data_IF_094391981018
#
_entry.id   IF_094391981018
#
_cell.length_a   1.000
_cell.length_b   1.000
_cell.length_c   1.000
_cell.angle_alpha   90.00
_cell.angle_beta   90.00
_cell.angle_gamma   90.00
#
_symmetry.space_group_name_H-M   'P 1'
#
loop_
_entity.id
_entity.type
_entity.pdbx_description
1 polymer ?
#
# COMPACT_ATOMS: atom_id res chain seq x y z
N UNK A 1 50.33 73.29 -44.04
CA UNK A 1 49.20 73.75 -44.21
C UNK A 1 47.89 73.48 -42.97
N UNK A 2 47.40 74.61 -42.16
CA UNK A 2 46.42 74.05 -41.14
C UNK A 2 45.54 73.36 -41.39
N UNK A 3 45.12 72.36 -40.81
CA UNK A 3 43.87 72.70 -40.13
C UNK A 3 43.50 72.37 -38.94
N UNK A 4 42.94 73.35 -37.82
CA UNK A 4 42.61 72.89 -36.55
C UNK A 4 41.85 71.53 -35.93
N UNK A 5 42.10 71.41 -34.81
CA UNK A 5 40.98 70.92 -33.45
C UNK A 5 39.92 71.43 -33.35
N UNK A 6 38.35 71.31 -32.66
CA UNK A 6 39.09 70.61 -31.33
C UNK A 6 37.32 69.26 -31.06
N UNK A 7 37.76 68.80 -29.98
CA UNK A 7 37.02 68.20 -28.45
C UNK A 7 35.73 67.87 -28.94
N UNK A 8 35.43 66.80 -27.77
CA UNK A 8 34.36 66.94 -27.07
C UNK A 8 32.95 66.55 -27.00
N UNK A 9 32.08 65.31 -26.98
CA UNK A 9 31.94 65.03 -25.43
C UNK A 9 31.21 63.43 -25.42
N UNK A 10 31.26 62.79 -24.19
CA UNK A 10 29.99 61.89 -23.81
C UNK A 10 28.93 61.06 -23.72
N UNK A 11 29.01 60.42 -22.76
CA UNK A 11 27.95 59.51 -22.24
C UNK A 11 27.96 57.89 -23.00
N UNK A 12 28.65 57.19 -21.58
CA UNK A 12 27.55 56.02 -21.12
C UNK A 12 26.41 55.91 -21.76
N UNK A 13 26.39 54.20 -22.17
CA UNK A 13 25.23 53.56 -22.14
C UNK A 13 25.63 52.02 -22.49
N UNK A 14 26.20 50.80 -21.91
CA UNK A 14 26.56 50.02 -22.35
C UNK A 14 26.13 48.56 -20.92
N UNK A 15 25.20 48.22 -20.90
CA UNK A 15 24.25 47.17 -19.93
C UNK A 15 25.17 46.17 -20.43
N UNK A 16 25.43 44.72 -19.10
CA UNK A 16 26.50 44.05 -19.79
C UNK A 16 25.34 43.42 -20.08
N UNK A 17 25.53 42.46 -21.32
CA UNK A 17 24.27 41.28 -21.88
C UNK A 17 24.16 40.03 -20.96
N UNK A 18 23.07 39.47 -20.76
CA UNK A 18 22.61 38.40 -19.93
C UNK A 18 23.42 37.03 -20.26
N UNK A 19 24.23 36.60 -19.32
CA UNK A 19 24.87 35.46 -20.07
C UNK A 19 23.42 33.93 -20.06
N UNK A 20 23.42 33.28 -21.14
CA UNK A 20 22.10 32.62 -20.74
C UNK A 20 22.32 31.80 -19.58
N UNK A 21 21.09 31.68 -19.03
CA UNK A 21 20.87 30.98 -17.89
C UNK A 21 21.12 29.70 -18.28
N UNK A 22 22.18 28.37 -17.63
CA UNK A 22 22.03 26.96 -18.39
C UNK A 22 20.67 26.25 -17.61
N UNK A 23 19.80 26.11 -18.54
CA UNK A 23 18.70 25.70 -18.40
C UNK A 23 19.07 23.69 -17.88
N UNK A 24 18.64 23.87 -16.32
CA UNK A 24 18.97 22.58 -15.78
C UNK A 24 18.09 21.49 -16.68
N UNK A 25 19.07 20.57 -16.85
CA UNK A 25 18.59 19.20 -17.56
C UNK A 25 17.14 19.03 -16.82
N UNK A 26 15.97 18.24 -17.75
CA UNK A 26 14.71 17.35 -17.44
C UNK A 26 15.19 16.41 -16.44
N UNK A 27 14.46 16.37 -15.14
CA UNK A 27 14.92 15.21 -14.13
C UNK A 27 14.29 14.09 -15.31
N UNK A 28 15.40 13.18 -15.19
CA UNK A 28 14.51 11.88 -16.15
C UNK A 28 13.77 11.20 -14.89
N UNK A 29 12.63 10.93 -15.34
CA UNK A 29 11.58 9.83 -14.82
C UNK A 29 12.41 8.78 -14.62
N UNK A 30 13.19 8.36 -13.53
CA UNK A 30 13.95 7.15 -13.07
C UNK A 30 12.85 6.51 -12.94
N UNK A 31 12.42 5.22 -13.63
CA UNK A 31 11.55 4.15 -13.51
C UNK A 31 12.20 3.48 -12.04
N UNK A 32 10.96 3.46 -10.86
CA UNK A 32 11.25 3.27 -9.76
C UNK A 32 12.54 1.58 -10.08
N UNK A 33 13.38 1.55 -9.26
CA UNK A 33 14.04 0.44 -9.18
C UNK A 33 13.16 -0.68 -8.93
N UNK A 34 13.40 -2.34 -9.35
CA UNK A 34 12.78 -3.22 -8.96
C UNK A 34 13.30 -3.56 -7.41
N UNK A 35 13.78 -3.12 -6.63
CA UNK A 35 14.34 -3.17 -5.48
C UNK A 35 13.51 -2.30 -4.55
N UNK A 36 13.26 -1.10 -5.04
CA UNK A 36 12.28 -0.48 -4.48
C UNK A 36 10.87 -1.04 -4.64
N UNK A 37 9.92 -1.13 -5.78
CA UNK A 37 9.31 -2.60 -6.01
C UNK A 37 9.15 -3.23 -4.56
N UNK A 38 9.96 -3.65 -4.56
CA UNK A 38 10.28 -5.16 -3.82
C UNK A 38 9.70 -4.54 -1.91
N UNK A 39 10.77 -3.51 -2.11
CA UNK A 39 10.65 -2.84 -0.65
C UNK A 39 9.15 -2.30 -0.25
N UNK A 40 8.59 -2.06 -0.90
CA UNK A 40 7.44 -1.06 -0.80
C UNK A 40 6.05 -2.91 -0.84
N UNK A 41 6.15 -3.51 -1.40
CA UNK A 41 6.27 -4.89 -0.81
C UNK A 41 6.44 -5.61 -0.21
N UNK A 42 7.12 -5.56 0.40
CA UNK A 42 7.93 -6.05 1.95
C UNK A 42 7.10 -5.33 2.82
N UNK A 43 7.13 -3.76 2.61
CA UNK A 43 6.48 -3.20 4.10
C UNK A 43 4.97 -3.78 4.15
N UNK A 44 4.23 -4.30 2.88
CA UNK A 44 2.79 -4.17 2.32
C UNK A 44 2.44 -5.67 2.12
N UNK A 45 3.24 -6.81 2.99
CA UNK A 45 3.05 -8.39 2.80
C UNK A 45 1.90 -9.07 3.06
N UNK A 46 1.23 -8.50 4.72
CA UNK A 46 1.05 -8.55 5.38
C UNK A 46 -0.96 -8.39 5.19
N UNK A 47 -1.02 -7.65 3.72
CA UNK A 47 -2.03 -7.57 2.82
C UNK A 47 -1.85 -8.56 2.08
N UNK A 48 -0.93 -8.75 1.47
CA UNK A 48 -0.88 -9.91 0.76
C UNK A 48 -1.64 -10.97 1.23
N UNK A 49 -1.63 -11.66 2.15
CA UNK A 49 -1.27 -12.65 2.72
C UNK A 49 -2.44 -12.90 3.05
N UNK A 50 -3.11 -11.86 3.76
CA UNK A 50 -4.37 -11.67 4.26
C UNK A 50 -5.30 -12.08 3.34
N UNK A 51 -5.06 -11.17 2.29
CA UNK A 51 -6.20 -11.07 0.58
C UNK A 51 -6.36 -12.95 0.05
N UNK A 52 -4.70 -13.57 0.13
CA UNK A 52 -4.75 -14.80 -0.33
C UNK A 52 -5.55 -15.63 0.99
N UNK A 53 -5.41 -15.98 1.81
CA UNK A 53 -6.35 -16.41 2.73
C UNK A 53 -7.69 -16.35 2.69
N UNK A 54 -8.33 -15.09 3.05
CA UNK A 54 -9.57 -14.64 2.74
C UNK A 54 -10.15 -15.42 1.56
N UNK A 55 -9.39 -15.23 -0.53
CA UNK A 55 -9.48 -15.68 -1.26
C UNK A 55 -9.56 -17.32 -1.72
N UNK A 56 -8.86 -17.85 -0.63
CA UNK A 56 -8.96 -19.46 -0.57
C UNK A 56 -10.33 -19.64 0.39
N UNK A 57 -10.61 -19.32 1.39
CA UNK A 57 -12.24 -18.69 2.42
C UNK A 57 -12.79 -19.11 1.49
N UNK A 58 -13.00 -17.92 0.66
CA UNK A 58 -14.24 -17.53 -0.50
C UNK A 58 -13.73 -18.81 -1.66
N UNK A 59 -13.04 -19.13 -2.25
CA UNK A 59 -13.00 -20.60 -3.37
C UNK A 59 -13.48 -21.58 -2.41
N UNK A 60 -13.20 -22.06 -1.07
CA UNK A 60 -14.11 -23.15 0.01
C UNK A 60 -15.04 -23.27 0.35
N UNK A 61 -15.73 -21.81 0.34
CA UNK A 61 -16.98 -21.43 0.75
C UNK A 61 -17.87 -21.75 -0.66
N UNK A 62 -17.36 -21.11 -1.77
CA UNK A 62 -18.11 -21.58 -3.03
C UNK A 62 -17.78 -23.04 -3.22
N UNK A 63 -17.11 -23.45 -3.02
CA UNK A 63 -16.85 -25.53 -2.95
C UNK A 63 -18.44 -25.86 -2.21
N UNK A 64 -18.40 -25.32 -1.65
CA UNK A 64 -19.11 -26.26 -0.24
C UNK A 64 -20.52 -25.97 -0.71
N UNK A 65 -20.75 -24.83 -1.19
CA UNK A 65 -22.22 -24.26 -2.00
C UNK A 65 -22.95 -25.10 -3.00
N UNK A 66 -21.56 -25.00 -3.68
CA UNK A 66 -22.19 -26.00 -5.11
C UNK A 66 -22.52 -27.60 -4.95
N UNK A 67 -23.61 -27.80 -6.27
CA UNK A 67 -24.23 -28.24 -5.77
C UNK A 67 -23.51 -30.07 -7.00
N UNK A 68 -23.52 -31.48 -5.87
CA UNK A 68 -22.98 -32.00 -7.13
C UNK A 68 -23.27 -32.74 -7.64
N UNK A 69 -22.80 -33.03 -8.63
CA UNK A 69 -23.46 -33.64 -10.34
C UNK A 69 -22.17 -34.48 -10.26
N UNK A 70 -22.78 -35.98 -11.05
CA UNK A 70 -22.22 -36.76 -11.64
C UNK A 70 -22.55 -36.84 -13.39
N UNK A 71 -21.52 -37.70 -13.96
CA UNK A 71 -21.78 -37.90 -15.25
C UNK A 71 -21.40 -39.33 -15.39
N UNK A 72 -22.38 -39.54 -16.81
CA UNK A 72 -22.17 -41.26 -16.82
C UNK A 72 -22.43 -41.22 -19.10
N UNK A 73 -21.79 -41.76 -19.34
CA UNK A 73 -21.53 -41.96 -20.85
C UNK A 73 -22.12 -42.91 -21.56
N UNK A 74 -23.07 -42.92 -22.15
CA UNK A 74 -23.22 -44.37 -23.64
C UNK A 74 -22.80 -43.90 -24.77
N UNK A 75 -22.31 -45.07 -24.94
CA UNK A 75 -21.62 -45.20 -26.47
C UNK A 75 -22.60 -45.55 -27.50
N UNK A 76 -22.90 -45.23 -28.22
CA UNK A 76 -23.71 -45.64 -29.31
C UNK A 76 -22.83 -45.85 -30.69
N UNK A 77 -23.08 -46.27 -31.49
CA UNK A 77 -22.14 -46.97 -32.81
C UNK A 77 -23.26 -46.89 -33.66
N UNK A 78 -23.21 -45.46 -34.77
CA UNK A 78 -24.29 -45.64 -36.19
C UNK A 78 -23.85 -46.47 -36.98
N UNK A 79 -23.91 -46.96 -37.44
CA UNK A 79 -23.86 -47.34 -38.79
C UNK A 79 -25.12 -47.98 -39.89
N UNK A 80 -24.42 -48.31 -41.38
CA UNK A 80 -25.79 -48.98 -42.24
C UNK A 80 -26.05 -50.11 -42.09
N UNK A 81 -27.37 -50.66 -41.97
CA UNK A 81 -27.77 -52.13 -41.88
C UNK A 81 -26.92 -53.11 -42.97
N UNK A 82 -26.47 -52.17 -43.88
CA UNK A 82 -25.62 -53.18 -44.68
C UNK A 82 -24.49 -53.85 -44.68
N UNK A 83 -23.65 -53.48 -43.98
CA UNK A 83 -22.52 -53.50 -43.04
C UNK A 83 -21.55 -52.69 -42.60
N UNK A 84 -21.02 -52.61 -41.24
CA UNK A 84 -20.41 -51.85 -40.50
C UNK A 84 -19.31 -51.54 -40.62
N UNK A 85 -18.29 -52.36 -41.39
CA UNK A 85 -16.88 -52.65 -41.42
C UNK A 85 -16.53 -52.34 -43.05
N UNK A 86 -18.00 -51.89 -44.46
CA UNK A 86 -17.60 -52.22 -45.27
C UNK A 86 -16.71 -50.78 -45.78
N UNK A 87 -15.25 -50.79 -46.30
CA UNK A 87 -14.63 -49.76 -46.48
C UNK A 87 -15.36 -48.80 -47.67
N UNK A 88 -16.15 -49.35 -48.49
CA UNK A 88 -17.34 -48.63 -49.35
C UNK A 88 -18.25 -47.15 -48.64
N UNK A 89 -18.44 -47.56 -47.09
CA UNK A 89 -19.28 -46.48 -46.47
C UNK A 89 -18.29 -46.08 -45.47
N UNK A 90 -17.14 -46.09 -45.40
CA UNK A 90 -16.22 -45.89 -43.98
C UNK A 90 -16.36 -43.86 -44.23
N UNK A 91 -16.29 -43.01 -45.76
CA UNK A 91 -16.23 -41.88 -45.88
C UNK A 91 -17.91 -41.25 -45.32
N UNK A 92 -18.60 -41.71 -45.25
CA UNK A 92 -20.11 -41.38 -44.48
C UNK A 92 -20.44 -41.64 -43.08
N UNK A 93 -19.62 -42.71 -42.60
CA UNK A 93 -19.79 -42.62 -41.29
C UNK A 93 -20.19 -41.13 -40.56
N UNK A 94 -19.37 -40.24 -40.39
CA UNK A 94 -19.19 -39.01 -39.80
C UNK A 94 -20.25 -38.00 -40.03
N UNK A 95 -20.79 -38.03 -41.33
CA UNK A 95 -22.25 -37.57 -42.03
C UNK A 95 -23.40 -38.64 -41.05
N UNK A 96 -23.86 -39.49 -40.79
CA UNK A 96 -24.55 -40.21 -40.21
C UNK A 96 -24.44 -40.30 -39.10
N UNK A 97 -22.86 -40.03 -38.03
CA UNK A 97 -23.21 -39.86 -36.91
C UNK A 97 -23.67 -38.36 -36.34
N UNK A 98 -23.45 -37.15 -37.21
CA UNK A 98 -23.97 -35.98 -37.02
C UNK A 98 -25.21 -35.96 -37.17
N UNK A 99 -25.90 -36.20 -37.95
CA UNK A 99 -27.45 -36.43 -38.14
C UNK A 99 -27.84 -37.65 -36.73
N UNK A 100 -27.22 -38.07 -36.55
CA UNK A 100 -27.82 -39.18 -35.40
C UNK A 100 -27.80 -38.02 -33.55
N UNK A 101 -26.58 -37.40 -33.85
CA UNK A 101 -26.13 -36.25 -32.98
C UNK A 101 -27.42 -35.23 -32.77
N UNK A 102 -27.51 -35.11 -34.21
CA UNK A 102 -28.93 -33.81 -34.40
C UNK A 102 -30.05 -34.09 -34.33
N UNK A 103 -30.52 -35.59 -34.05
CA UNK A 103 -31.43 -36.41 -34.09
C UNK A 103 -31.68 -36.60 -32.43
N UNK A 104 -30.42 -36.91 -31.86
CA UNK A 104 -30.28 -36.73 -30.17
C UNK A 104 -31.20 -35.86 -29.57
N UNK A 105 -30.58 -34.38 -29.99
CA UNK A 105 -30.61 -33.39 -29.79
C UNK A 105 -32.13 -32.85 -29.67
N UNK A 106 -32.52 -33.80 -30.41
CA UNK A 106 -34.62 -33.02 -30.94
C UNK A 106 -35.41 -33.09 -29.64
N UNK A 107 -36.31 -32.44 -29.75
CA UNK A 107 -37.77 -32.53 -28.38
C UNK A 107 -38.03 -33.74 -28.53
N UNK A 108 -38.54 -34.42 -29.75
CA UNK A 108 -39.07 -35.65 -29.80
C UNK A 108 -37.97 -36.77 -28.95
N UNK A 109 -37.11 -36.72 -29.35
CA UNK A 109 -36.48 -37.86 -28.74
C UNK A 109 -35.87 -37.34 -27.46
N UNK A 110 -35.40 -35.74 -26.91
CA UNK A 110 -34.99 -36.06 -25.54
C UNK A 110 -36.38 -36.17 -24.39
N UNK A 111 -38.28 -35.89 -24.98
CA UNK A 111 -38.75 -35.76 -24.33
C UNK A 111 -39.42 -37.31 -24.13
N UNK A 112 -38.81 -38.19 -25.02
CA UNK A 112 -39.39 -39.68 -24.57
C UNK A 112 -38.06 -40.17 -23.90
N UNK A 113 -36.70 -39.69 -24.07
CA UNK A 113 -35.66 -39.91 -22.76
C UNK A 113 -36.25 -39.54 -21.52
N UNK A 114 -37.12 -38.52 -21.83
CA UNK A 114 -37.45 -38.36 -20.20
C UNK A 114 -38.80 -38.96 -19.72
N UNK A 115 -39.35 -39.38 -20.51
CA UNK A 115 -40.38 -40.33 -19.95
C UNK A 115 -40.04 -41.52 -20.15
N UNK A 116 -38.61 -42.64 -20.15
CA UNK A 116 -37.69 -43.51 -20.21
C UNK A 116 -37.65 -43.15 -18.77
N UNK A 117 -36.75 -42.25 -18.36
CA UNK A 117 -36.26 -41.90 -17.17
C UNK A 117 -36.79 -42.28 -16.02
N UNK A 118 -38.33 -41.60 -16.15
CA UNK A 118 -39.11 -41.73 -15.15
C UNK A 118 -39.92 -43.01 -14.85
N UNK A 119 -40.03 -43.63 -16.00
CA UNK A 119 -40.49 -45.41 -15.98
C UNK A 119 -39.35 -45.93 -15.51
N UNK A 120 -38.32 -46.16 -15.32
CA UNK A 120 -37.01 -46.52 -14.96
C UNK A 120 -36.82 -46.36 -13.38
N UNK A 121 -37.55 -45.11 -12.76
CA UNK A 121 -37.60 -45.02 -11.67
C UNK A 121 -37.43 -46.28 -10.08
N UNK A 122 -36.80 -46.65 -9.89
CA UNK A 122 -37.31 -47.61 -8.87
C UNK A 122 -37.76 -47.69 -7.53
N UNK A 123 -38.34 -46.38 -7.22
CA UNK A 123 -39.45 -46.52 -6.14
C UNK A 123 -40.38 -45.19 -6.53
N UNK A 124 -41.36 -45.13 -6.02
CA UNK A 124 -42.66 -43.87 -5.86
C UNK A 124 -42.54 -42.26 -6.20
N UNK A 125 -41.36 -42.48 -4.82
CA UNK A 125 -40.66 -41.38 -4.43
C UNK A 125 -39.71 -40.38 -5.47
N UNK A 126 -39.00 -41.18 -6.11
CA UNK A 126 -37.75 -41.12 -7.39
C UNK A 126 -38.53 -41.06 -8.20
N UNK A 127 -39.36 -41.36 -8.61
CA UNK A 127 -40.53 -41.27 -9.74
C UNK A 127 -41.34 -39.66 -9.11
N UNK A 128 -42.03 -39.44 -8.70
CA UNK A 128 -42.88 -37.86 -8.36
C UNK A 128 -41.61 -37.19 -8.45
N UNK A 129 -40.65 -37.21 -8.18
CA UNK A 129 -39.34 -36.23 -8.30
C UNK A 129 -38.67 -35.84 -9.37
N UNK A 130 -38.35 -36.96 -10.30
CA UNK A 130 -38.11 -37.60 -11.65
C UNK A 130 -39.53 -36.11 -12.59
N UNK A 131 -40.47 -36.59 -12.56
CA UNK A 131 -41.47 -36.08 -13.15
C UNK A 131 -41.57 -34.75 -12.79
N UNK A 132 -41.33 -34.13 -11.78
CA UNK A 132 -41.61 -32.53 -11.60
C UNK A 132 -40.20 -31.71 -12.16
N UNK A 133 -39.21 -32.71 -12.22
CA UNK A 133 -37.79 -32.13 -12.95
C UNK A 133 -37.13 -31.86 -14.39
N UNK A 134 -38.18 -33.01 -14.76
CA UNK A 134 -37.98 -33.49 -16.14
C UNK A 134 -38.49 -32.33 -17.04
N UNK A 135 -38.16 -31.08 -17.37
CA UNK A 135 -39.33 -29.96 -18.26
C UNK A 135 -37.86 -30.06 -19.64
N UNK A 136 -38.47 -29.97 -20.59
CA UNK A 136 -37.61 -29.93 -22.17
C UNK A 136 -36.29 -29.20 -22.02
N UNK A 137 -36.11 -27.90 -21.19
CA UNK A 137 -35.01 -27.36 -20.88
C UNK A 137 -34.40 -27.95 -20.18
N UNK A 138 -34.23 -28.71 -19.36
CA UNK A 138 -33.84 -29.56 -18.08
C UNK A 138 -33.18 -30.90 -18.82
N UNK A 139 -33.69 -31.34 -19.50
CA UNK A 139 -33.30 -32.31 -20.77
C UNK A 139 -31.98 -32.12 -21.22
N UNK A 140 -32.51 -30.59 -22.27
CA UNK A 140 -31.22 -30.43 -22.65
C UNK A 140 -30.11 -29.78 -22.49
N UNK A 141 -30.56 -29.48 -20.99
CA UNK A 141 -29.37 -29.54 -19.96
C UNK A 141 -28.44 -30.10 -19.69
N UNK A 142 -29.14 -31.28 -19.31
CA UNK A 142 -28.80 -32.44 -18.60
C UNK A 142 -28.14 -33.66 -19.73
N UNK A 143 -28.83 -33.94 -21.18
CA UNK A 143 -28.64 -34.62 -22.00
C UNK A 143 -27.61 -34.22 -22.97
N UNK A 144 -26.61 -34.60 -23.22
CA UNK A 144 -25.34 -34.19 -24.76
C UNK A 144 -24.66 -34.77 -25.12
N UNK A 145 -25.24 -35.38 -26.44
CA UNK A 145 -24.80 -35.89 -27.63
C UNK A 145 -23.60 -35.26 -28.43
N UNK A 146 -22.60 -36.22 -28.37
CA UNK A 146 -21.44 -35.31 -28.90
C UNK A 146 -20.90 -36.56 -29.91
N UNK A 147 -20.09 -36.14 -31.27
CA UNK A 147 -19.67 -37.20 -32.06
C UNK A 147 -18.76 -37.24 -31.62
N UNK A 148 -17.82 -38.49 -31.27
CA UNK A 148 -16.19 -38.44 -31.03
C UNK A 148 -15.52 -38.69 -32.71
N UNK A 149 -14.85 -37.80 -32.74
CA UNK A 149 -13.74 -37.55 -33.86
C UNK A 149 -14.78 -37.68 -35.20
N UNK A 150 -13.95 -37.97 -36.39
CA UNK A 150 -14.90 -38.13 -37.54
C UNK A 150 -15.02 -39.56 -37.32
N UNK A 151 -15.92 -40.16 -37.25
CA UNK A 151 -16.26 -41.57 -36.83
C UNK A 151 -17.51 -42.07 -36.50
N UNK A 152 -18.18 -43.24 -36.49
CA UNK A 152 -19.27 -43.43 -36.43
C UNK A 152 -19.77 -43.55 -34.88
N UNK A 153 -19.13 -43.44 -34.32
CA UNK A 153 -19.30 -43.33 -32.73
C UNK A 153 -19.98 -41.73 -32.31
N UNK A 154 -21.13 -41.80 -31.37
CA UNK A 154 -22.11 -40.68 -31.12
C UNK A 154 -21.85 -40.94 -29.39
N UNK A 155 -20.96 -40.15 -28.31
CA UNK A 155 -21.43 -40.54 -27.12
C UNK A 155 -22.32 -39.98 -26.50
N UNK A 156 -23.36 -39.93 -25.90
CA UNK A 156 -24.28 -39.46 -25.08
C UNK A 156 -24.01 -39.46 -23.04
N UNK A 157 -24.11 -38.68 -22.81
CA UNK A 157 -23.35 -37.99 -21.37
C UNK A 157 -24.81 -37.18 -20.79
N UNK A 158 -25.21 -38.16 -19.97
CA UNK A 158 -26.40 -38.23 -19.23
C UNK A 158 -25.92 -37.25 -17.57
N UNK A 159 -26.04 -35.96 -17.01
CA UNK A 159 -25.68 -35.72 -16.07
C UNK A 159 -26.56 -35.66 -15.00
N UNK A 160 -26.72 -35.61 -13.74
CA UNK A 160 -27.46 -36.02 -12.59
C UNK A 160 -27.04 -35.74 -11.03
N UNK A 161 -27.75 -35.73 -10.14
CA UNK A 161 -27.45 -35.80 -8.61
C UNK A 161 -26.59 -36.74 -8.20
N UNK A 162 -27.00 -38.12 -8.46
CA UNK A 162 -25.97 -39.18 -7.97
C UNK A 162 -25.44 -40.27 -9.24
N UNK A 163 -24.59 -41.14 -9.00
CA UNK A 163 -24.28 -41.38 -10.22
C UNK A 163 -25.48 -42.55 -11.44
N UNK A 164 -26.23 -43.47 -10.25
CA UNK A 164 -27.21 -43.70 -10.46
C UNK A 164 -28.34 -42.96 -11.41
N UNK A 165 -28.65 -42.26 -10.93
CA UNK A 165 -29.50 -40.85 -11.85
C UNK A 165 -28.67 -40.46 -13.35
N UNK A 166 -27.38 -40.11 -13.40
CA UNK A 166 -27.07 -39.94 -14.30
C UNK A 166 -26.56 -40.97 -15.51
N UNK A 167 -26.49 -42.54 -14.79
CA UNK A 167 -26.44 -43.35 -15.75
C UNK A 167 -27.68 -43.52 -15.97
N UNK A 168 -28.66 -43.75 -15.14
CA UNK A 168 -30.30 -44.20 -15.77
C UNK A 168 -30.60 -43.12 -17.05
N UNK A 169 -30.43 -41.82 -16.90
CA UNK A 169 -30.65 -40.72 -17.50
C UNK A 169 -29.97 -41.16 -18.98
N UNK A 170 -28.58 -41.30 -19.34
CA UNK A 170 -27.56 -41.55 -20.45
C UNK A 170 -28.30 -42.83 -20.75
N UNK A 171 -28.74 -43.55 -20.55
CA UNK A 171 -29.18 -44.79 -20.66
C UNK A 171 -30.55 -44.81 -21.41
N UNK A 172 -31.50 -44.12 -20.74
CA UNK A 172 -32.48 -43.42 -21.22
C UNK A 172 -32.78 -42.91 -22.52
N UNK A 173 -31.62 -41.69 -22.60
CA UNK A 173 -31.35 -41.11 -23.97
C UNK A 173 -30.71 -41.87 -24.63
N UNK A 174 -29.96 -42.98 -24.56
CA UNK A 174 -29.30 -43.99 -25.88
C UNK A 174 -30.99 -44.78 -26.07
N UNK A 175 -31.91 -45.51 -25.13
CA UNK A 175 -32.89 -46.29 -25.53
C UNK A 175 -33.73 -45.38 -26.38
N UNK A 176 -33.95 -44.16 -26.48
CA UNK A 176 -34.86 -43.25 -27.36
C UNK A 176 -34.71 -43.03 -28.19
N UNK A 177 -33.06 -42.74 -28.59
CA UNK A 177 -32.32 -42.47 -30.10
C UNK A 177 -32.09 -43.46 -30.79
N UNK A 178 -31.81 -45.00 -30.06
CA UNK A 178 -32.29 -46.14 -30.48
C UNK A 178 -33.67 -46.30 -31.07
N UNK A 179 -34.89 -46.20 -30.76
CA UNK A 179 -35.93 -46.19 -30.96
C UNK A 179 -36.75 -45.02 -32.10
N UNK A 180 -36.26 -44.32 -31.97
CA UNK A 180 -35.93 -43.25 -32.69
C UNK A 180 -35.29 -42.94 -34.42
N UNK A 181 -34.75 -43.71 -34.18
CA UNK A 181 -33.81 -44.31 -35.17
C UNK A 181 -34.54 -45.40 -36.09
N UNK A 182 -34.82 -46.55 -35.56
CA UNK A 182 -35.75 -47.89 -35.92
C UNK A 182 -37.00 -47.80 -36.08
N UNK A 183 -37.45 -46.55 -35.74
CA UNK A 183 -39.04 -46.33 -36.22
C UNK A 183 -39.14 -45.42 -37.44
N UNK A 184 -37.62 -45.13 -38.10
CA UNK A 184 -37.96 -44.44 -39.71
C UNK A 184 -39.30 -44.64 -40.43
N UNK A 185 -39.22 -44.03 -41.23
CA UNK A 185 -40.78 -44.26 -42.17
C UNK A 185 -40.95 -45.07 -42.94
N UNK A 186 -41.73 -46.63 -42.16
CA UNK A 186 -42.39 -47.53 -43.17
C UNK A 186 -42.49 -48.69 -42.29
N UNK A 187 -42.90 -48.68 -40.75
CA UNK A 187 -42.91 -49.50 -39.84
C UNK A 187 -44.82 -49.43 -40.10
N UNK A 188 -45.27 -49.49 -40.57
CA UNK A 188 -46.87 -49.68 -40.56
C UNK A 188 -47.22 -50.49 -41.99
N UNK A 189 -47.55 -51.85 -41.83
CA UNK A 189 -47.72 -52.30 -42.91
C UNK A 189 -48.40 -54.05 -42.44
N UNK A 190 -49.53 -53.67 -42.36
CA UNK A 190 -50.06 -55.27 -41.59
C UNK A 190 -49.68 -57.12 -42.37
N UNK A 191 -49.42 -57.68 -41.79
CA UNK A 191 -49.02 -59.16 -42.21
C UNK A 191 -49.86 -59.39 -43.41
N UNK A 192 -49.33 -59.41 -44.87
CA UNK A 192 -49.61 -60.32 -45.87
C UNK A 192 -48.82 -60.99 -46.35
N UNK A 193 -49.01 -62.96 -46.24
CA UNK A 193 -48.33 -63.81 -47.00
C UNK A 193 -47.98 -63.36 -48.49
N UNK A 194 -46.56 -63.06 -48.90
CA UNK A 194 -46.11 -63.30 -50.32
C UNK A 194 -45.26 -62.26 -50.67
N UNK A 195 -44.47 -61.92 -50.02
CA UNK A 195 -43.09 -60.83 -50.67
C UNK A 195 -41.67 -61.65 -49.76
N UNK A 196 -41.23 -61.88 -50.88
CA UNK A 196 -39.48 -62.78 -50.65
C UNK A 196 -38.65 -61.45 -49.68
N UNK A 197 -37.69 -61.83 -48.54
CA UNK A 197 -37.48 -60.34 -47.45
C UNK A 197 -36.44 -59.82 -48.63
N UNK A 198 -37.06 -58.72 -49.19
CA UNK A 198 -36.25 -57.77 -49.56
C UNK A 198 -35.75 -57.03 -47.99
N UNK A 199 -34.36 -57.34 -47.29
CA UNK A 199 -33.56 -56.40 -46.63
C UNK A 199 -33.56 -54.83 -46.94
N UNK A 200 -34.86 -54.25 -46.56
CA UNK A 200 -34.91 -52.88 -46.89
C UNK A 200 -33.97 -52.18 -45.89
N UNK A 201 -32.87 -51.16 -46.55
CA UNK A 201 -31.83 -50.67 -45.91
C UNK A 201 -32.35 -49.67 -45.23
N UNK A 202 -31.83 -49.73 -43.72
CA UNK A 202 -31.64 -48.80 -42.65
C UNK A 202 -30.26 -48.07 -41.82
N UNK A 203 -30.82 -47.06 -41.22
CA UNK A 203 -29.58 -46.69 -39.94
C UNK A 203 -29.87 -47.41 -38.56
N UNK A 204 -28.52 -48.10 -38.73
CA UNK A 204 -28.41 -48.92 -37.19
C UNK A 204 -27.71 -47.79 -35.69
N UNK A 205 -28.10 -47.93 -34.90
CA UNK A 205 -28.07 -47.30 -33.76
C UNK A 205 -27.82 -48.38 -32.48
N UNK A 206 -26.78 -48.99 -32.44
CA UNK A 206 -26.19 -49.90 -30.92
C UNK A 206 -25.79 -49.26 -29.64
N UNK A 207 -26.30 -49.30 -28.44
CA UNK A 207 -25.80 -49.43 -27.44
C UNK A 207 -24.42 -50.10 -26.94
N UNK A 208 -23.27 -49.40 -26.91
CA UNK A 208 -22.24 -50.32 -26.81
C UNK A 208 -22.08 -50.47 -25.22
N UNK A 209 -21.95 -49.44 -24.77
CA UNK A 209 -21.14 -49.57 -23.41
C UNK A 209 -21.75 -48.45 -22.65
N UNK A 210 -22.21 -48.24 -21.42
CA UNK A 210 -22.28 -46.96 -20.67
C UNK A 210 -21.48 -47.17 -19.17
N UNK A 211 -20.73 -46.25 -19.55
CA UNK A 211 -19.46 -46.25 -18.04
C UNK A 211 -20.12 -44.66 -17.46
N UNK A 212 -18.95 -45.27 -15.82
CA UNK A 212 -19.36 -43.71 -14.73
C UNK A 212 -18.01 -43.03 -15.17
N UNK A 213 -18.36 -41.84 -15.36
CA UNK A 213 -17.08 -40.74 -15.39
C UNK A 213 -17.05 -40.46 -13.70
N UNK A 214 -17.95 -40.69 -12.71
CA UNK A 214 -17.91 -39.85 -11.29
C UNK A 214 -18.45 -39.10 -11.14
N UNK A 215 -18.12 -37.97 -9.97
CA UNK A 215 -18.17 -36.77 -9.78
C UNK A 215 -17.53 -35.78 -10.66
N UNK A 216 -18.15 -34.82 -11.47
CA UNK A 216 -17.46 -33.79 -12.05
C UNK A 216 -17.81 -32.61 -11.38
N UNK A 217 -18.71 -32.80 -10.27
CA UNK A 217 -18.86 -31.21 -9.52
C UNK A 217 -18.94 -31.34 -8.30
N UNK A 218 -17.98 -30.29 -7.34
CA UNK A 218 -17.59 -29.15 -7.22
C UNK A 218 -16.36 -29.86 -7.40
N UNK A 219 -15.43 -29.00 -8.52
CA UNK A 219 -13.89 -29.18 -8.26
C UNK A 219 -13.40 -28.43 -7.57
N UNK A 220 -12.99 -28.83 -6.52
CA UNK A 220 -12.58 -27.94 -4.97
C UNK A 220 -10.70 -27.68 -5.56
N UNK A 221 -10.35 -28.32 -6.10
CA UNK A 221 -8.83 -27.75 -6.60
C UNK A 221 -8.94 -26.50 -7.04
N UNK A 222 -9.96 -26.39 -8.06
CA UNK A 222 -10.06 -25.61 -9.18
C UNK A 222 -10.54 -23.84 -8.80
N UNK A 223 -11.48 -24.27 -7.73
CA UNK A 223 -12.49 -23.40 -7.36
C UNK A 223 -11.16 -22.43 -5.88
N UNK A 224 -10.31 -23.40 -5.42
CA UNK A 224 -9.72 -23.05 -4.51
C UNK A 224 -8.21 -22.39 -5.21
N UNK A 225 -7.82 -22.98 -6.45
CA UNK A 225 -6.87 -21.94 -7.21
C UNK A 225 -7.31 -20.92 -7.64
N UNK A 226 -8.81 -20.93 -8.16
CA UNK A 226 -9.14 -19.43 -8.90
C UNK A 226 -9.18 -18.48 -7.37
N UNK A 227 -9.77 -18.75 -6.45
CA UNK A 227 -9.91 -17.86 -4.95
C UNK A 227 -8.30 -17.24 -4.90
N UNK A 228 -7.59 -18.61 -4.26
CA UNK A 228 -6.06 -18.22 -4.50
C UNK A 228 -5.73 -17.15 -5.45
N UNK A 229 -5.71 -17.17 -6.28
CA UNK A 229 -4.94 -16.19 -7.70
C UNK A 229 -5.78 -15.08 -7.29
N UNK A 230 -7.58 -14.98 -7.26
CA UNK A 230 -7.96 -13.68 -7.39
C UNK A 230 -7.03 -12.88 -5.70
N UNK A 231 -7.16 -13.83 -4.81
CA UNK A 231 -6.52 -13.08 -3.72
C UNK A 231 -4.78 -12.67 -3.47
N UNK A 232 -4.40 -13.78 -4.19
CA UNK A 232 -2.82 -13.34 -4.40
C UNK A 232 -2.76 -11.43 -5.17
N UNK A 233 -3.42 -11.25 -6.44
CA UNK A 233 -3.26 -10.21 -7.32
C UNK A 233 -4.11 -9.05 -6.29
N UNK A 234 -5.07 -9.42 -6.26
CA UNK A 234 -5.61 -8.12 -4.94
C UNK A 234 -4.68 -7.66 -4.09
N UNK A 235 -4.24 -9.05 -3.38
CA UNK A 235 -3.18 -8.65 -2.51
C UNK A 235 -1.93 -8.04 -2.57
N UNK A 236 -1.60 -8.14 -3.77
CA UNK A 236 0.00 -7.53 -4.57
C UNK A 236 -0.69 -6.07 -4.75
N UNK A 237 -1.61 -5.65 -5.29
CA UNK A 237 -2.14 -4.50 -5.19
C UNK A 237 -2.78 -3.51 -4.15
N UNK A 238 -3.16 -4.03 -3.07
CA UNK A 238 -3.46 -4.11 -1.39
C UNK A 238 -1.91 -3.49 -0.78
N UNK A 239 -1.23 -4.48 -1.14
CA UNK A 239 0.09 -4.60 -0.33
C UNK A 239 0.93 -3.50 -0.60
N UNK A 240 0.93 -2.82 -2.38
CA UNK A 240 1.83 -1.60 -2.66
C UNK A 240 1.04 -0.44 -2.44
N UNK A 241 -0.38 -0.27 -2.36
CA UNK A 241 -1.13 0.92 -1.57
C UNK A 241 -0.84 1.51 -0.42
N UNK A 242 -1.06 -0.16 0.24
CA UNK A 242 -0.67 0.52 1.52
C UNK A 242 0.78 0.52 2.12
N UNK A 243 1.98 -0.06 1.39
CA UNK A 243 3.28 0.14 1.80
C UNK A 243 3.75 1.14 1.34
N UNK A 244 2.94 2.14 -0.01
CA UNK A 244 3.27 3.29 -0.46
C UNK A 244 2.88 4.39 0.59
N UNK A 245 2.00 3.81 1.17
CA UNK A 245 1.27 5.18 2.56
C UNK A 245 1.83 4.68 3.92
N UNK A 246 2.49 4.07 4.08
CA UNK A 246 4.08 3.69 5.09
C UNK A 246 4.75 3.62 4.61
N UNK A 247 5.33 4.08 4.16
CA UNK A 247 6.76 4.54 3.71
C UNK A 247 7.23 5.36 4.85
N UNK A 248 8.12 4.62 5.74
CA UNK A 248 8.73 5.18 6.78
C UNK A 248 10.12 5.82 6.53
N UNK A 249 11.20 6.63 6.32
CA UNK A 249 12.32 7.21 6.20
C UNK A 249 13.48 6.61 7.18
N UNK A 250 13.93 5.56 6.65
CA UNK A 250 14.47 5.08 7.73
C UNK A 250 16.33 5.15 7.91
N UNK A 251 16.91 5.52 6.46
CA UNK A 251 18.50 5.86 6.26
C UNK A 251 18.54 7.65 6.65
N UNK A 252 19.58 8.04 7.16
CA UNK A 252 20.16 9.08 7.31
C UNK A 252 20.20 10.36 5.61
N UNK A 253 20.74 8.82 4.75
CA UNK A 253 20.75 9.63 3.85
C UNK A 253 19.64 9.91 2.43
N UNK A 254 18.67 8.89 3.18
CA UNK A 254 17.13 9.18 2.43
C UNK A 254 16.62 10.29 3.39
N UNK A 255 16.84 10.96 4.37
CA UNK A 255 16.46 11.70 4.49
C UNK A 255 16.88 13.07 4.94
N UNK A 256 18.00 13.20 4.00
CA UNK A 256 18.82 14.23 3.72
C UNK A 256 18.27 14.66 2.37
N UNK A 257 18.43 13.69 1.37
CA UNK A 257 17.71 13.97 -0.01
C UNK A 257 15.91 14.25 -0.14
N UNK A 258 15.51 13.80 0.98
CA UNK A 258 14.03 13.86 0.62
C UNK A 258 13.72 15.58 1.77
N UNK A 259 14.13 15.75 2.93
CA UNK A 259 14.12 17.24 3.62
C UNK A 259 15.24 18.67 2.93
N UNK A 260 15.97 18.08 1.90
CA UNK A 260 17.21 18.76 1.34
C UNK A 260 17.77 19.48 1.54
N UNK A 261 18.37 19.06 3.17
CA UNK A 261 18.74 19.75 4.53
C UNK A 261 20.56 19.05 5.17
N UNK A 262 20.98 19.25 5.08
CA UNK A 262 22.52 18.17 5.78
C UNK A 262 22.06 17.48 6.98
N UNK A 263 22.40 15.82 7.02
CA UNK A 263 22.39 15.37 8.33
C UNK A 263 23.59 16.18 9.35
N UNK A 264 23.49 16.71 10.25
CA UNK A 264 24.22 16.53 11.48
C UNK A 264 25.02 15.49 12.12
N UNK A 265 24.00 14.55 12.25
CA UNK A 265 24.71 13.38 12.93
C UNK A 265 23.48 12.06 13.62
N UNK A 266 24.04 11.44 13.38
CA UNK A 266 22.69 10.05 13.83
C UNK A 266 23.42 9.98 15.89
N UNK A 267 22.28 10.40 16.33
CA UNK A 267 22.81 9.68 18.11
C UNK A 267 21.69 8.73 18.63
N UNK A 268 22.28 7.94 19.71
CA UNK A 268 21.42 7.07 20.22
C UNK A 268 20.81 8.17 21.87
N UNK A 269 19.78 7.55 21.79
CA UNK A 269 19.39 8.53 22.91
C UNK A 269 19.71 8.06 24.52
N UNK A 270 19.97 6.65 24.44
CA UNK A 270 20.37 5.88 25.31
C UNK A 270 22.55 6.33 25.91
N UNK A 271 22.70 7.40 24.92
CA UNK A 271 24.67 7.46 25.37
C UNK A 271 24.33 8.68 24.97
N UNK A 272 23.50 10.11 24.90
CA UNK A 272 23.58 11.39 25.20
C UNK A 272 23.92 11.80 26.34
N UNK A 273 23.15 11.16 27.76
CA UNK A 273 23.48 11.40 28.84
C UNK A 273 25.04 11.25 29.17
N UNK A 274 26.03 10.08 28.40
CA UNK A 274 26.82 9.79 28.76
C UNK A 274 27.72 11.10 28.14
N UNK A 275 27.68 11.92 27.20
CA UNK A 275 28.52 13.12 26.48
C UNK A 275 29.39 11.72 25.16
N UNK A 276 29.85 10.71 25.66
CA UNK A 276 30.52 9.93 24.69
C UNK A 276 29.59 9.40 22.79
N UNK A 277 28.71 10.04 22.51
CA UNK A 277 27.89 9.76 21.14
C UNK A 277 28.85 10.28 20.38
N UNK A 278 29.03 9.59 19.26
CA UNK A 278 30.07 10.46 18.26
C UNK A 278 29.48 11.31 16.77
N UNK A 279 28.14 10.37 17.36
CA UNK A 279 27.31 11.95 16.44
C UNK A 279 27.01 13.39 17.24
N UNK A 280 27.12 13.20 18.61
CA UNK A 280 27.03 14.42 19.59
C UNK A 280 28.24 15.61 19.24
N UNK A 281 29.22 14.94 19.26
CA UNK A 281 30.61 15.51 18.89
C UNK A 281 30.88 15.99 17.04
N UNK A 282 30.52 15.09 16.61
CA UNK A 282 29.65 15.47 15.00
C UNK A 282 29.19 16.86 14.70
N UNK A 283 27.86 16.68 15.48
CA UNK A 283 27.36 18.03 15.16
C UNK A 283 27.71 18.89 15.81
N UNK A 284 28.08 19.01 17.21
CA UNK A 284 28.99 20.37 17.79
C UNK A 284 29.75 20.76 16.84
N UNK A 285 30.96 19.92 16.36
CA UNK A 285 32.09 20.37 15.68
C UNK A 285 31.26 20.77 14.45
N UNK A 286 30.40 20.61 13.67
CA UNK A 286 29.59 21.28 12.64
C UNK A 286 28.94 22.66 12.80
N UNK A 287 28.29 22.39 14.14
CA UNK A 287 27.22 23.58 14.75
C UNK A 287 28.68 24.90 14.65
N UNK A 288 29.62 24.47 15.85
CA UNK A 288 30.39 25.24 16.31
C UNK A 288 31.46 25.90 14.82
N UNK A 289 31.71 25.32 13.66
CA UNK A 289 32.17 25.93 12.26
C UNK A 289 30.70 26.93 12.06
N UNK A 290 29.59 26.63 12.47
CA UNK A 290 28.56 27.47 10.91
C UNK A 290 28.51 29.07 12.47
N UNK A 291 28.44 28.68 13.39
CA UNK A 291 28.74 29.90 14.73
C UNK A 291 30.39 30.61 14.78
N UNK A 292 30.78 30.82 14.17
CA UNK A 292 32.39 31.56 13.60
C UNK A 292 31.34 32.76 13.69
N UNK A 293 31.41 33.31 14.29
CA UNK A 293 31.02 34.97 14.22
C UNK A 293 31.45 35.58 15.33
N UNK A 294 31.48 37.40 14.88
CA UNK A 294 31.99 38.33 15.70
C UNK A 294 30.97 38.41 17.00
N UNK A 295 30.02 37.62 17.06
CA UNK A 295 28.87 37.65 18.00
C UNK A 295 27.92 36.63 18.14
N UNK A 296 27.70 36.33 19.49
CA UNK A 296 27.20 35.15 19.69
C UNK A 296 25.65 34.28 18.81
N UNK A 297 26.20 33.51 18.77
CA UNK A 297 25.49 32.28 17.60
C UNK A 297 24.09 31.96 18.23
N UNK A 298 22.69 31.97 18.13
CA UNK A 298 21.88 31.05 18.14
C UNK A 298 21.23 30.32 17.69
N UNK A 299 21.00 29.04 18.21
CA UNK A 299 20.84 27.89 17.60
C UNK A 299 19.31 27.59 18.19
N UNK A 300 18.49 27.62 17.53
CA UNK A 300 17.36 26.81 17.61
C UNK A 300 16.94 25.21 17.16
N UNK A 301 16.66 25.05 18.65
CA UNK A 301 16.29 23.19 18.41
C UNK A 301 14.89 22.70 18.67
N UNK A 302 14.48 22.52 17.70
CA UNK A 302 12.98 21.81 17.61
C UNK A 302 13.06 21.07 16.82
N UNK A 303 11.88 19.88 16.84
CA UNK A 303 11.54 18.74 16.08
C UNK A 303 10.24 17.99 15.90
N UNK A 304 10.41 17.09 15.23
CA UNK A 304 9.17 15.88 15.63
C UNK A 304 9.21 14.85 16.72
N UNK A 305 10.81 14.77 17.41
CA UNK A 305 10.12 13.88 18.51
C UNK A 305 9.67 14.79 19.48
N UNK A 306 9.24 13.83 20.65
CA UNK A 306 9.10 14.65 21.74
C UNK A 306 9.20 15.48 22.75
N UNK A 307 9.47 16.44 22.94
CA UNK A 307 10.15 17.58 23.79
C UNK A 307 11.31 17.68 24.30
N UNK A 308 10.62 15.90 25.49
CA UNK A 308 11.55 16.13 26.34
C UNK A 308 13.11 15.28 25.76
N UNK A 309 13.02 14.68 24.63
CA UNK A 309 14.04 14.07 23.67
C UNK A 309 14.78 15.49 22.77
N UNK A 310 14.19 16.35 22.76
CA UNK A 310 14.74 17.65 22.18
C UNK A 310 15.31 18.55 23.48
N UNK A 311 14.72 18.59 24.10
CA UNK A 311 15.98 18.66 25.79
C UNK A 311 16.70 18.14 26.47
N UNK A 312 16.82 16.83 25.97
CA UNK A 312 17.83 15.58 26.36
C UNK A 312 18.92 16.16 25.27
N UNK A 313 18.21 15.88 23.85
CA UNK A 313 19.95 16.52 23.12
C UNK A 313 20.19 17.79 23.29
N UNK A 314 19.52 18.59 23.35
CA UNK A 314 19.73 20.43 23.86
C UNK A 314 21.41 20.21 25.01
N UNK A 315 20.34 19.65 26.14
CA UNK A 315 21.48 19.68 27.43
C UNK A 315 22.93 18.91 26.96
N UNK A 316 22.83 17.94 26.35
CA UNK A 316 23.81 17.14 25.99
C UNK A 316 24.86 17.82 24.90
N UNK A 317 23.84 18.49 24.11
CA UNK A 317 24.93 19.70 23.12
C UNK A 317 25.55 20.89 24.25
N UNK A 318 24.79 21.54 25.24
CA UNK A 318 25.22 22.42 26.38
C UNK A 318 26.18 22.07 26.46
N UNK A 319 26.13 20.78 27.35
CA UNK A 319 27.57 20.43 28.01
C UNK A 319 28.96 20.06 27.28
N UNK A 320 28.48 19.87 26.47
CA UNK A 320 29.58 19.36 25.17
C UNK A 320 30.02 20.95 24.94
N UNK A 321 29.38 21.98 24.35
CA UNK A 321 29.81 23.46 24.11
C UNK A 321 30.59 24.13 25.11
N UNK A 322 29.89 23.84 26.41
CA UNK A 322 30.43 24.49 27.40
C UNK A 322 32.07 24.26 27.83
N UNK A 323 32.40 23.15 27.51
CA UNK A 323 33.72 22.15 28.03
C UNK A 323 35.13 23.27 26.88
N UNK A 324 34.51 24.45 25.95
CA UNK A 324 35.41 25.34 24.94
C UNK A 324 34.82 26.84 24.77
N UNK A 325 34.01 26.72 25.10
CA UNK A 325 32.65 27.97 24.91
C UNK A 325 31.74 28.21 26.15
N UNK A 326 31.49 29.68 25.99
CA UNK A 326 30.48 30.56 26.76
C UNK A 326 29.53 30.02 26.03
N UNK A 327 28.59 29.01 27.13
CA UNK A 327 27.68 28.48 26.47
C UNK A 327 26.14 28.45 26.79
N UNK A 328 24.79 29.08 26.99
CA UNK A 328 23.88 29.11 27.16
C UNK A 328 22.55 28.34 26.91
N UNK A 329 21.83 27.63 27.88
CA UNK A 329 20.67 27.24 27.35
C UNK A 329 19.34 27.76 27.36
N UNK A 330 18.66 28.25 26.80
CA UNK A 330 17.61 28.50 27.17
C UNK A 330 16.03 27.72 26.30
N UNK A 331 15.26 27.41 27.46
CA UNK A 331 14.30 27.01 27.69
C UNK A 331 12.63 27.40 26.81
N UNK A 332 12.30 27.82 25.52
CA UNK A 332 11.67 28.70 25.11
C UNK A 332 10.45 27.81 24.77
N UNK A 333 10.60 26.51 24.84
CA UNK A 333 9.31 25.22 25.25
C UNK A 333 8.34 25.67 26.57
N UNK A 334 7.89 26.88 26.16
CA UNK A 334 7.25 27.64 27.32
C UNK A 334 5.83 26.73 28.17
N UNK A 335 5.31 26.01 27.31
CA UNK A 335 4.28 25.29 27.37
C UNK A 335 4.26 24.27 28.08
N UNK A 336 5.56 23.07 27.61
CA UNK A 336 5.94 21.76 28.10
C UNK A 336 7.18 22.08 28.95
N UNK A 337 7.86 23.25 29.24
CA UNK A 337 8.51 23.15 30.17
C UNK A 337 9.83 22.40 29.69
N UNK A 338 10.27 22.06 29.07
CA UNK A 338 11.02 20.56 28.26
C UNK A 338 12.25 20.59 29.26
N UNK A 339 13.20 21.73 28.95
CA UNK A 339 14.27 21.77 29.25
C UNK A 339 14.12 21.96 30.95
N UNK A 340 13.42 22.30 31.80
CA UNK A 340 12.77 23.25 32.52
C UNK A 340 13.01 21.88 33.98
N UNK A 341 11.61 21.22 33.08
CA UNK A 341 11.22 19.83 34.37
C UNK A 341 12.57 18.85 34.18
N UNK A 342 13.03 18.33 33.26
CA UNK A 342 14.27 17.45 32.91
C UNK A 342 15.54 17.85 33.56
N UNK A 343 16.00 19.66 33.97
CA UNK A 343 16.35 20.16 34.66
C UNK A 343 16.53 20.21 36.46
N UNK A 344 14.97 20.09 36.88
CA UNK A 344 13.92 20.30 37.84
C UNK A 344 14.29 21.76 38.34
N UNK A 345 14.13 22.73 37.57
CA UNK A 345 14.17 23.95 37.71
C UNK A 345 12.78 24.29 37.28
N UNK A 346 11.55 23.33 37.72
CA UNK A 346 10.22 23.96 37.72
C UNK A 346 9.96 24.90 39.02
N UNK A 347 9.49 26.18 38.62
CA UNK A 347 9.35 26.84 39.31
C UNK A 347 10.03 28.58 39.62
N UNK A 348 11.49 28.24 38.87
CA UNK A 348 12.34 29.09 38.96
C UNK A 348 11.68 30.64 37.62
N UNK A 349 12.26 31.53 38.43
CA UNK A 349 11.55 32.69 37.31
C UNK A 349 12.56 32.40 36.21
N UNK A 350 11.90 32.52 34.88
CA UNK A 350 12.25 32.47 33.73
C UNK A 350 11.80 33.23 32.54
N UNK A 351 12.37 32.55 31.11
CA UNK A 351 12.04 33.17 30.23
C UNK A 351 10.45 33.68 29.67
N UNK A 352 10.02 33.39 29.97
CA UNK A 352 8.42 33.82 30.15
C UNK A 352 7.67 34.78 31.09
N UNK A 353 8.59 34.80 32.39
CA UNK A 353 8.69 35.72 33.17
C UNK A 353 8.84 37.34 32.59
N UNK A 354 10.15 37.11 31.95
CA UNK A 354 10.93 38.49 31.46
C UNK A 354 9.92 38.90 30.37
N UNK A 355 9.08 37.82 29.33
CA UNK A 355 8.28 37.99 28.19
C UNK A 355 6.57 38.72 28.94
N UNK A 356 6.30 38.26 29.86
CA UNK A 356 4.80 39.25 30.54
C UNK A 356 4.96 40.31 31.29
N UNK A 357 6.48 40.41 31.57
CA UNK A 357 6.71 41.61 32.44
C UNK A 357 6.62 42.80 31.35
N UNK A 358 6.96 42.74 30.56
CA UNK A 358 7.03 43.34 29.21
C UNK A 358 5.39 44.11 28.68
N UNK A 359 4.50 43.60 28.90
CA UNK A 359 3.04 43.17 28.80
C UNK A 359 2.12 44.55 29.49
N UNK A 360 2.48 44.53 30.62
CA UNK A 360 2.20 45.16 31.78
C UNK A 360 2.36 47.19 31.87
N UNK A 361 1.45 47.65 30.98
CA UNK A 361 1.60 49.21 31.21
C UNK A 361 1.74 49.94 32.60
N UNK A 362 2.03 49.17 33.93
CA UNK A 362 2.19 49.38 35.03
C UNK A 362 3.48 49.36 36.17
N UNK A 363 4.20 50.10 36.30
CA UNK A 363 4.94 49.75 37.72
C UNK A 363 6.27 49.29 37.53
N UNK A 364 5.34 47.72 36.92
CA UNK A 364 6.22 46.65 36.89
C UNK A 364 7.35 46.74 35.94
N UNK A 365 6.95 47.50 35.11
CA UNK A 365 8.24 47.84 33.74
C UNK A 365 9.25 48.14 34.27
N UNK A 366 9.37 48.77 35.72
CA UNK A 366 10.61 49.42 36.21
C UNK A 366 11.38 48.32 36.83
N UNK A 367 10.94 47.58 36.97
CA UNK A 367 11.50 46.40 38.20
C UNK A 367 12.48 45.18 37.11
N UNK A 368 12.05 44.87 35.97
CA UNK A 368 12.97 43.80 35.02
C UNK A 368 13.30 44.66 33.89
N UNK A 369 14.64 44.51 33.98
CA UNK A 369 15.20 45.23 32.91
C UNK A 369 15.75 44.07 31.73
N UNK A 370 15.02 43.69 30.27
CA UNK A 370 15.48 42.43 29.27
C UNK A 370 16.93 42.11 29.23
N UNK A 371 17.71 43.00 29.93
CA UNK A 371 19.29 42.74 30.26
C UNK A 371 19.76 41.74 31.36
N UNK A 372 18.46 41.75 32.70
CA UNK A 372 18.32 40.75 33.79
C UNK A 372 18.11 39.53 32.89
N UNK A 373 18.27 38.21 32.06
CA UNK A 373 17.54 37.52 32.10
C UNK A 373 18.41 36.68 33.52
N UNK A 374 17.26 35.94 33.46
CA UNK A 374 17.88 35.33 35.27
C UNK A 374 18.45 33.66 34.81
N UNK A 375 20.00 33.29 34.76
CA UNK A 375 20.57 32.51 34.57
C UNK A 375 20.81 31.73 35.34
N UNK A 376 20.65 30.16 35.55
CA UNK A 376 20.70 29.36 37.26
C UNK A 376 22.17 28.48 36.16
N UNK A 377 22.93 28.26 37.14
CA UNK A 377 24.33 27.53 36.76
C UNK A 377 23.49 25.65 37.35
N UNK A 378 22.97 24.86 36.27
CA UNK A 378 23.01 23.35 37.03
C UNK A 378 24.34 22.48 36.84
N UNK A 379 24.60 22.36 38.00
CA UNK A 379 26.11 21.39 38.25
C UNK A 379 24.83 19.71 37.86
N UNK A 380 25.95 19.07 36.80
CA UNK A 380 25.67 17.53 36.98
C UNK A 380 25.93 16.85 37.79
N UNK A 381 26.04 15.44 37.41
CA UNK A 381 26.49 14.23 38.32
C UNK A 381 27.99 14.70 38.48
N UNK A 382 28.54 13.85 39.55
CA UNK A 382 30.03 14.08 39.77
C UNK A 382 31.24 14.64 38.63
N UNK A 383 30.95 14.48 37.49
CA UNK A 383 31.95 13.79 36.25
C UNK A 383 30.80 15.23 35.09
N UNK A 384 30.04 16.08 35.28
CA UNK A 384 29.58 16.80 34.31
C UNK A 384 29.93 18.16 34.16
N UNK A 385 30.16 18.88 32.79
CA UNK A 385 30.89 20.26 32.80
C UNK A 385 29.42 20.75 33.02
N UNK A 386 29.22 21.87 34.22
CA UNK A 386 28.44 23.05 34.89
C UNK A 386 27.61 23.61 33.30
N UNK A 387 26.42 23.65 33.23
CA UNK A 387 25.76 24.39 32.02
C UNK A 387 25.02 25.64 32.74
N UNK A 388 24.99 26.83 32.18
CA UNK A 388 24.02 27.85 32.47
C UNK A 388 22.99 28.05 31.45
N UNK A 389 21.82 27.58 32.29
CA UNK A 389 20.63 27.32 31.77
C UNK A 389 19.68 28.77 32.15
N UNK A 390 18.55 29.74 31.23
CA UNK A 390 17.38 30.01 31.62
C UNK A 390 15.89 29.20 31.59
N UNK A 391 15.57 29.42 32.27
CA UNK A 391 14.73 28.71 33.00
C UNK A 391 13.32 29.17 32.24
N UNK A 392 12.20 28.08 31.67
CA UNK A 392 10.82 28.31 31.33
C UNK A 392 10.05 29.68 31.90
N UNK A 393 10.35 29.61 33.02
CA UNK A 393 9.38 30.22 34.25
C UNK A 393 7.96 30.11 34.29
N UNK A 394 7.13 30.80 34.47
CA UNK A 394 5.93 30.24 34.57
C UNK A 394 5.20 30.33 33.14
N UNK A 395 4.40 29.51 32.81
CA UNK A 395 3.75 29.92 31.05
C UNK A 395 2.89 30.91 30.96
N UNK A 396 2.97 31.70 30.22
CA UNK A 396 2.32 32.81 29.73
C UNK A 396 0.41 32.54 29.69
N UNK A 397 -0.07 33.31 29.75
CA UNK A 397 -1.76 33.34 29.20
C UNK A 397 -2.01 33.01 27.68
N UNK A 398 -0.84 33.53 26.75
CA UNK A 398 -0.70 33.62 25.04
C UNK A 398 0.95 33.22 24.94
N UNK A 399 1.35 31.91 24.72
CA UNK A 399 2.92 31.65 24.37
C UNK A 399 3.19 31.79 23.32
N UNK A 400 2.37 31.65 22.09
CA UNK A 400 2.21 32.38 20.76
C UNK A 400 2.97 33.76 20.66
N UNK A 401 1.63 34.47 21.66
CA UNK A 401 1.97 36.05 21.11
C UNK A 401 3.49 36.55 22.28
N UNK A 402 4.02 35.78 23.13
CA UNK A 402 4.93 36.11 24.02
C UNK A 402 6.15 36.02 23.48
N UNK A 403 6.04 34.42 22.45
CA UNK A 403 7.17 34.29 21.66
C UNK A 403 6.92 35.50 20.67
N UNK A 404 6.49 35.83 20.23
CA UNK A 404 6.49 37.04 19.48
C UNK A 404 6.48 38.43 19.27
N UNK A 405 6.88 38.61 20.90
CA UNK A 405 7.24 39.94 21.47
C UNK A 405 8.71 40.81 21.12
N UNK A 406 8.88 41.34 21.17
CA UNK A 406 9.89 42.61 21.04
C UNK A 406 11.13 42.31 22.19
N UNK A 407 10.21 41.48 23.39
CA UNK A 407 10.85 41.60 24.57
C UNK A 407 11.86 40.08 24.79
N UNK A 408 11.27 39.03 23.44
CA UNK A 408 12.41 38.17 23.28
C UNK A 408 13.35 38.40 22.61
N UNK A 409 13.40 39.07 21.60
CA UNK A 409 14.45 39.54 20.15
C UNK A 409 15.56 40.82 21.43
N UNK A 410 15.34 41.17 22.34
CA UNK A 410 16.04 42.19 23.00
C UNK A 410 16.70 41.08 23.79
N UNK A 411 16.07 39.97 24.61
CA UNK A 411 16.26 39.57 25.71
C UNK A 411 18.05 38.18 24.95
N UNK A 412 17.50 37.87 23.86
CA UNK A 412 18.22 36.84 23.14
C UNK A 412 19.68 37.74 22.90
N UNK A 413 19.03 39.34 22.49
CA UNK A 413 20.16 39.99 21.66
C UNK A 413 21.41 40.46 22.77
N UNK A 414 20.34 40.16 24.60
CA UNK A 414 21.49 40.68 25.58
C UNK A 414 22.35 39.50 26.36
N UNK A 415 22.13 38.46 25.48
CA UNK A 415 22.60 37.13 25.89
C UNK A 415 23.77 36.69 24.59
N UNK A 416 23.45 37.26 23.32
CA UNK A 416 24.69 37.40 22.31
C UNK A 416 25.95 37.97 22.82
N UNK A 417 25.35 39.42 24.00
CA UNK A 417 26.90 40.14 24.05
C UNK A 417 27.51 39.29 25.21
N UNK A 418 27.36 37.94 25.69
CA UNK A 418 27.85 37.59 27.03
C UNK A 418 28.38 36.18 26.89
N UNK A 419 27.42 35.25 25.86
CA UNK A 419 27.48 34.02 24.86
C UNK A 419 28.21 33.90 23.89
N UNK A 420 29.07 32.99 23.68
CA UNK A 420 29.43 32.44 21.78
C UNK A 420 28.45 31.80 21.37
N UNK A 421 27.80 30.76 22.07
CA UNK A 421 26.49 30.17 21.60
C UNK A 421 25.46 29.96 22.71
N UNK A 422 23.94 30.37 22.03
CA UNK A 422 22.87 30.14 22.77
C UNK A 422 22.24 29.55 22.26
N UNK A 423 21.74 28.40 22.96
CA UNK A 423 21.05 27.08 22.07
C UNK A 423 19.25 27.18 23.26
N UNK A 424 18.75 27.90 22.07
CA UNK A 424 17.02 27.86 22.41
C UNK A 424 16.57 26.42 21.98
N UNK A 425 16.21 26.53 22.60
CA UNK A 425 14.94 24.81 22.71
C UNK A 425 13.33 25.26 22.81
N UNK A 426 12.43 24.85 21.55
CA UNK A 426 11.76 25.09 20.85
C UNK A 426 10.33 24.21 21.29
N UNK A 427 8.88 24.71 20.86
CA UNK A 427 8.38 23.51 20.58
C UNK A 427 8.74 22.74 19.47
N UNK A 428 7.46 21.48 19.75
CA UNK A 428 7.72 20.09 18.59
C UNK A 428 6.93 21.50 17.29
N UNK A 429 7.34 20.51 16.54
CA UNK A 429 7.03 21.36 15.32
C UNK A 429 5.36 20.90 15.07
N UNK A 430 4.74 20.01 15.94
CA UNK A 430 3.20 20.19 16.20
C UNK A 430 2.18 21.48 15.78
N UNK A 431 3.53 22.43 16.46
CA UNK A 431 3.05 24.02 17.75
C UNK A 431 3.57 25.04 16.59
N UNK A 432 2.99 25.42 15.12
CA UNK A 432 3.97 26.11 14.34
C UNK A 432 3.95 27.59 15.01
N UNK A 433 2.80 27.83 15.54
CA UNK A 433 2.70 29.03 16.22
C UNK A 433 3.40 29.86 17.15
N UNK A 434 4.44 28.60 17.98
CA UNK A 434 5.36 29.07 19.04
C UNK A 434 6.76 28.72 18.32
N UNK A 435 6.50 28.15 17.07
CA UNK A 435 8.07 28.03 16.42
C UNK A 435 8.71 28.98 15.72
N UNK A 436 7.72 29.67 14.55
CA UNK A 436 7.70 30.63 13.52
C UNK A 436 7.98 31.65 14.42
N UNK A 437 8.16 32.77 15.85
CA UNK A 437 8.33 33.55 16.08
C UNK A 437 10.24 33.15 16.58
N UNK A 438 10.56 32.08 17.08
CA UNK A 438 11.96 31.91 17.20
C UNK A 438 12.76 31.53 16.13
N UNK A 439 12.00 30.99 15.04
CA UNK A 439 13.17 30.87 13.97
C UNK A 439 13.44 32.78 13.02
N UNK A 440 12.76 33.40 13.59
CA UNK A 440 12.71 34.96 13.00
C UNK A 440 14.15 35.51 13.87
N UNK A 441 14.16 35.01 15.38
CA UNK A 441 15.33 35.42 16.39
C UNK A 441 16.09 34.62 15.92
N UNK A 442 16.57 33.29 15.74
CA UNK A 442 17.64 32.54 16.02
C UNK A 442 18.12 32.92 13.93
N UNK A 443 19.69 32.20 14.89
CA UNK A 443 20.55 32.83 13.47
C UNK A 443 20.68 31.18 12.19
N UNK A 444 20.57 30.46 12.67
CA UNK A 444 20.39 28.84 12.71
C UNK A 444 19.32 27.92 13.23
N UNK A 445 18.43 27.29 12.35
CA UNK A 445 17.63 26.11 12.81
C UNK A 445 18.28 24.65 12.85
N UNK A 446 18.20 23.38 13.80
CA UNK A 446 18.48 22.79 14.18
C UNK A 446 17.27 21.79 14.33
N UNK A 447 17.18 20.61 13.12
CA UNK A 447 15.62 19.87 12.94
C UNK A 447 16.25 18.47 14.36
N UNK A 448 15.33 18.27 14.57
CA UNK A 448 15.86 16.74 15.94
C UNK A 448 14.43 15.84 15.09
N UNK A 449 14.91 14.96 15.00
CA UNK A 449 14.08 14.03 14.25
C UNK A 449 14.07 12.57 14.77
N UNK A 450 12.92 11.64 14.86
CA UNK A 450 13.28 10.08 15.09
C UNK A 450 13.56 9.29 13.97
N UNK A 451 14.74 8.26 14.25
CA UNK A 451 14.92 7.35 12.81
C UNK A 451 13.38 6.77 12.38
N UNK A 452 13.26 6.69 11.27
CA UNK A 452 11.72 6.22 10.71
C UNK A 452 10.35 7.02 11.03
N UNK A 453 10.84 8.16 10.83
CA UNK A 453 9.74 9.18 11.34
C UNK A 453 9.09 9.06 9.44
N UNK A 454 7.44 9.01 9.59
CA UNK A 454 6.61 8.97 8.32
C UNK A 454 6.75 10.29 7.77
N UNK A 455 6.59 9.88 6.03
CA UNK A 455 6.84 11.26 4.96
C UNK A 455 5.78 12.25 5.14
N UNK A 456 4.57 12.14 5.80
CA UNK A 456 3.91 13.16 5.91
C UNK A 456 4.40 14.07 6.59
N UNK A 457 5.45 13.68 7.95
CA UNK A 457 5.68 14.59 8.98
C UNK A 457 6.89 15.67 8.67
N UNK A 458 7.23 14.89 7.70
CA UNK A 458 8.21 15.58 6.47
C UNK A 458 7.89 15.80 6.00
N UNK A 459 7.27 15.82 5.17
CA UNK A 459 6.33 17.31 4.37
C UNK A 459 5.71 18.50 5.46
N UNK A 460 5.07 18.25 6.54
CA UNK A 460 5.21 19.44 7.61
C UNK A 460 6.36 20.31 7.64
N UNK A 461 7.23 19.08 7.79
CA UNK A 461 8.51 19.78 7.97
C UNK A 461 9.05 20.65 6.99
N UNK A 462 8.78 20.22 5.87
CA UNK A 462 9.19 20.83 4.47
C UNK A 462 8.51 22.23 4.36
N UNK A 463 7.49 22.21 4.74
CA UNK A 463 6.54 23.57 4.49
C UNK A 463 7.01 24.35 5.36
N UNK A 464 7.59 24.10 7.01
CA UNK A 464 8.23 24.91 7.51
C UNK A 464 9.60 25.51 7.03
N UNK A 465 10.44 24.02 6.14
CA UNK A 465 11.63 24.84 5.61
C UNK A 465 11.72 25.99 4.84
N UNK A 466 10.60 25.45 3.83
CA UNK A 466 10.16 26.80 3.46
C UNK A 466 10.09 28.39 4.13
N UNK A 467 9.53 28.17 5.01
CA UNK A 467 9.29 29.20 5.90
C UNK A 467 10.60 29.55 6.41
N UNK A 468 11.57 28.75 6.72
CA UNK A 468 12.51 28.63 7.53
C UNK A 468 14.09 29.50 6.53
N UNK A 469 13.76 29.63 5.32
CA UNK A 469 14.52 31.02 4.48
C UNK A 469 15.65 30.51 4.34
N UNK A 470 16.63 29.39 4.52
CA UNK A 470 17.55 29.15 4.37
C UNK A 470 18.97 29.25 5.50
N UNK A 471 18.12 29.11 6.90
CA UNK A 471 18.98 29.15 8.27
C UNK A 471 18.58 27.99 8.58
N UNK A 472 18.31 26.52 8.42
CA UNK A 472 18.84 25.41 8.75
C UNK A 472 19.79 24.54 8.71
N UNK A 473 20.89 24.70 9.70
CA UNK A 473 21.65 24.44 9.84
C UNK A 473 22.03 22.61 9.29
N UNK A 474 20.79 22.13 9.86
CA UNK A 474 20.38 20.49 9.50
C UNK A 474 19.88 19.73 10.27
N UNK A 475 19.61 18.59 10.07
CA UNK A 475 18.77 17.59 10.72
C UNK A 475 19.74 16.84 11.75
N UNK A 476 19.22 16.50 12.92
CA UNK A 476 19.65 15.40 14.12
C UNK A 476 18.74 14.26 14.06
N UNK A 477 19.08 13.01 13.93
CA UNK A 477 18.59 11.67 13.90
C UNK A 477 18.50 11.01 15.28
N UNK A 478 17.52 10.63 16.16
CA UNK A 478 17.39 10.12 17.08
C UNK A 478 17.07 8.68 16.96
N UNK A 479 18.06 7.56 17.53
CA UNK A 479 17.65 6.85 17.19
C UNK A 479 16.90 6.00 18.64
N UNK A 480 15.86 5.12 18.47
CA UNK A 480 15.42 4.39 19.77
C UNK A 480 16.04 3.59 19.92
N UNK A 481 16.87 3.04 21.48
CA UNK A 481 17.49 1.71 21.59
C UNK A 481 16.65 0.34 20.96
#
# INVERSE_FOLDING_TARGET
MEFRQPRQTDSLDASPAGQPVAEAPPKAVEGRSLVEWLRILRDGWVAVVVLIVVGLLAGGAATALQSTQYRSHATLVAGSSRGFLDPEFASGLSTVAQTVTRLASSAAVLEDAGAEYVAIAPDPGTRARRQSEIKLKWLTAHIHAQQVADSGIVDLSGTGKTQKDARDLARAGAHALERAVGTGPGSIAQPTPSVRPSSRGGLVVRDFRTTDEGQVSPTPLRNLLLGGNAGLVLGIVAGLLLGATRRRVRRPDEMAAELGIPVLGSMHVGRLASGRDPGLSAARARLQRLGQRDQGTIFLLTGTVRPERTAEFAEALARAFAVSSRTVLVDADLSARSTSRRLQLDGAPGLADLLDGHRGGSAAQEMFRPEQVSVTTVNGSDHDTPIEVVPAGKEPRDVAAALGSTALAKSLQSLRLRYDFILVVGAGLDRPAEVIPLIATADWSVLVTPRGERARNIESAHGLADALAGRVAGAVILNRR
#
